data_IF_522585307151
#
_entry.id   IF_522585307151
#
_cell.length_a   1.000
_cell.length_b   1.000
_cell.length_c   1.000
_cell.angle_alpha   90.00
_cell.angle_beta   90.00
_cell.angle_gamma   90.00
#
_symmetry.space_group_name_H-M   'P 1'
#
loop_
_entity.id
_entity.type
_entity.pdbx_description
1 polymer ?
#
# COMPACT_ATOMS: atom_id res chain seq x y z
N UNK A 1 -1.12 15.35 -3.36
CA UNK A 1 0.25 15.28 -2.85
C UNK A 1 1.33 16.13 -2.64
N UNK A 2 1.86 16.14 -1.71
CA UNK A 2 2.94 17.54 -1.48
C UNK A 2 4.24 16.71 -1.90
N UNK A 3 4.73 17.04 -2.87
CA UNK A 3 5.86 16.66 -3.54
C UNK A 3 6.88 17.27 -2.79
N UNK A 4 7.15 18.38 -2.18
CA UNK A 4 8.00 19.35 -2.24
C UNK A 4 9.03 19.19 -1.13
N UNK A 5 8.72 18.09 -0.12
CA UNK A 5 9.08 17.57 1.36
C UNK A 5 9.93 16.24 1.26
N UNK A 6 10.56 15.67 0.26
CA UNK A 6 11.53 14.44 0.72
C UNK A 6 12.96 14.30 0.51
N UNK A 7 12.90 14.10 1.67
CA UNK A 7 15.05 13.82 1.82
C UNK A 7 15.31 12.20 1.90
N UNK A 8 13.92 11.39 2.08
CA UNK A 8 14.67 9.90 2.37
C UNK A 8 14.87 9.00 0.84
N UNK A 9 15.74 8.44 0.79
CA UNK A 9 16.16 7.54 0.08
C UNK A 9 15.60 6.02 0.06
N UNK A 10 14.88 5.27 -1.11
CA UNK A 10 14.36 4.53 -1.55
C UNK A 10 14.89 3.10 -1.31
N UNK A 11 13.88 1.88 -1.15
CA UNK A 11 14.22 0.64 -1.38
C UNK A 11 14.72 -0.21 -2.70
N UNK A 12 16.18 -0.29 -1.93
CA UNK A 12 16.82 -1.20 -3.25
C UNK A 12 16.45 -2.43 -3.69
N UNK A 13 15.79 -3.15 -3.64
CA UNK A 13 15.12 -4.61 -4.24
C UNK A 13 13.71 -4.12 -5.15
N UNK A 14 14.10 -4.33 -6.31
CA UNK A 14 13.36 -3.57 -7.65
C UNK A 14 11.58 -4.62 -7.35
N UNK A 15 11.38 -5.66 -7.20
CA UNK A 15 10.65 -6.51 -7.67
C UNK A 15 9.88 -6.86 -6.37
N UNK A 16 10.75 -8.07 -5.52
CA UNK A 16 10.08 -8.34 -4.24
C UNK A 16 10.69 -8.24 -3.38
N UNK A 17 11.14 -6.62 -2.98
CA UNK A 17 11.54 -6.08 -2.13
C UNK A 17 10.95 -5.30 -1.36
N UNK A 18 11.65 -5.40 -0.04
CA UNK A 18 11.28 -4.41 1.14
C UNK A 18 12.52 -3.64 1.86
N UNK A 19 11.97 -2.55 2.29
CA UNK A 19 12.94 -2.19 3.41
C UNK A 19 12.19 -1.99 5.02
N UNK A 20 13.13 -2.12 5.86
CA UNK A 20 13.15 -1.82 7.67
C UNK A 20 14.08 -2.65 7.86
N UNK A 21 13.59 -3.48 9.29
CA UNK A 21 12.75 -2.44 10.13
C UNK A 21 13.29 -1.11 10.29
N UNK A 22 11.75 -0.29 9.73
CA UNK A 22 12.14 1.49 10.30
C UNK A 22 11.92 1.65 11.23
N UNK A 23 12.39 1.98 12.23
CA UNK A 23 12.51 2.37 13.68
C UNK A 23 10.97 3.93 13.81
N UNK A 24 10.03 3.77 14.55
CA UNK A 24 8.98 4.78 15.14
C UNK A 24 9.63 5.80 16.15
N UNK A 25 9.48 6.87 15.85
CA UNK A 25 9.40 7.49 17.42
C UNK A 25 8.66 7.24 17.47
N UNK A 26 7.37 6.90 17.72
CA UNK A 26 5.81 7.02 18.28
C UNK A 26 5.95 5.68 18.46
N UNK A 27 4.38 5.44 19.26
CA UNK A 27 3.55 4.12 19.18
C UNK A 27 2.71 3.93 18.25
N UNK A 28 2.34 3.04 16.63
CA UNK A 28 1.61 2.83 16.36
C UNK A 28 0.83 1.75 16.77
N UNK A 29 -0.57 2.26 16.87
CA UNK A 29 -1.58 0.99 17.96
C UNK A 29 -2.10 0.52 16.69
N UNK A 30 -2.07 -0.91 16.39
CA UNK A 30 -3.12 -1.45 15.50
C UNK A 30 -3.72 -2.94 15.80
N UNK A 31 -4.63 -2.67 15.88
CA UNK A 31 -5.80 -3.77 16.16
C UNK A 31 -5.77 -3.80 17.93
N UNK A 32 -5.55 -3.24 18.98
CA UNK A 32 -4.67 -3.04 19.81
C UNK A 32 -3.66 -3.43 20.57
N UNK A 33 -2.98 -3.77 19.24
CA UNK A 33 -1.20 -4.12 19.76
C UNK A 33 -0.33 -3.11 19.47
N UNK A 34 0.45 -2.76 20.05
CA UNK A 34 0.99 -1.89 19.91
C UNK A 34 2.89 -1.93 19.08
N UNK A 35 3.09 -1.37 17.90
CA UNK A 35 4.42 -1.34 17.38
C UNK A 35 5.04 -0.12 17.37
N UNK A 36 6.02 -0.61 17.17
CA UNK A 36 7.40 1.13 17.45
C UNK A 36 8.39 0.40 15.87
N UNK A 37 8.22 -0.57 15.08
CA UNK A 37 8.51 -0.66 13.58
C UNK A 37 7.84 -1.01 12.66
N UNK A 38 8.05 -0.78 11.24
CA UNK A 38 7.42 -1.09 10.28
C UNK A 38 8.16 -1.39 9.03
N UNK A 39 8.27 -2.69 8.41
CA UNK A 39 8.53 -2.95 7.27
C UNK A 39 7.87 -2.24 6.01
N UNK A 40 8.28 -1.72 4.91
CA UNK A 40 7.70 -1.25 3.64
C UNK A 40 7.99 -2.14 2.69
N UNK A 41 7.08 -3.07 2.12
CA UNK A 41 7.36 -3.76 0.84
C UNK A 41 6.66 -3.23 -0.54
N UNK A 42 7.67 -3.80 -1.72
CA UNK A 42 7.44 -2.46 -2.73
C UNK A 42 6.09 -3.14 -3.56
N UNK A 43 5.31 -4.26 -3.17
CA UNK A 43 4.19 -4.86 -3.93
C UNK A 43 3.14 -3.70 -2.65
N UNK A 44 3.38 -2.44 -2.73
CA UNK A 44 1.81 -1.83 -1.78
C UNK A 44 1.71 -1.85 -0.72
N UNK A 45 2.35 -2.46 0.20
CA UNK A 45 1.70 -2.60 1.69
C UNK A 45 2.85 -2.45 2.17
N UNK A 46 2.38 -2.67 3.91
CA UNK A 46 3.39 -2.00 4.91
C UNK A 46 3.00 -3.60 5.92
N UNK A 47 3.98 -4.10 6.47
CA UNK A 47 3.84 -5.22 7.45
C UNK A 47 4.69 -4.88 9.12
N UNK A 48 3.69 -5.71 10.16
CA UNK A 48 4.69 -5.37 11.18
C UNK A 48 5.22 -6.64 11.85
N UNK A 49 6.15 -6.62 12.29
CA UNK A 49 7.12 -7.84 12.48
C UNK A 49 7.85 -9.04 12.04
N UNK A 50 7.49 -8.33 10.49
CA UNK A 50 8.89 -8.82 9.33
C UNK A 50 8.36 -8.32 7.90
N UNK A 51 9.31 -8.75 7.01
CA UNK A 51 9.42 -8.54 5.33
C UNK A 51 8.24 -9.55 4.85
N UNK A 52 7.34 -9.19 4.12
CA UNK A 52 6.52 -10.04 3.20
C UNK A 52 7.04 -9.92 1.45
N UNK A 53 7.02 -11.11 1.26
CA UNK A 53 7.91 -11.91 0.23
C UNK A 53 6.90 -12.39 -0.02
N UNK A 54 5.90 -12.08 -1.61
CA UNK A 54 5.41 -12.43 -2.37
C UNK A 54 4.00 -11.42 -3.07
N UNK A 55 4.20 -11.72 -4.61
CA UNK A 55 3.47 -10.75 -5.50
C UNK A 55 2.07 -11.06 -5.73
N UNK A 56 1.51 -12.09 -5.63
CA UNK A 56 -0.54 -12.16 -5.43
C UNK A 56 -1.32 -11.98 -4.47
N UNK A 57 -2.05 -10.81 -4.69
CA UNK A 57 -2.46 -10.25 -3.54
C UNK A 57 -3.79 -11.12 -2.98
N UNK A 58 -4.40 -11.22 -1.87
CA UNK A 58 -5.39 -11.64 -1.67
C UNK A 58 -6.61 -10.95 -0.68
N UNK A 59 -8.18 -11.50 -1.05
CA UNK A 59 -9.14 -10.78 -0.05
C UNK A 59 -8.48 -10.87 1.26
N UNK A 60 -8.63 -10.27 2.37
CA UNK A 60 -8.38 -10.30 3.87
C UNK A 60 -10.38 -10.89 4.37
N UNK A 61 -9.77 -11.65 5.00
CA UNK A 61 -8.96 -11.92 6.30
C UNK A 61 -7.35 -12.62 5.42
N UNK A 62 -6.39 -11.90 5.10
CA UNK A 62 -5.03 -13.13 4.93
C UNK A 62 -4.30 -13.46 6.27
N UNK A 63 -4.11 -14.82 6.02
CA UNK A 63 -2.91 -15.62 7.37
C UNK A 63 -1.24 -14.82 6.94
N UNK A 64 -1.12 -14.60 8.59
CA UNK A 64 0.53 -14.94 8.57
C UNK A 64 1.32 -13.47 8.73
N UNK A 65 0.28 -12.75 8.31
CA UNK A 65 1.52 -11.05 8.42
C UNK A 65 0.10 -10.14 8.58
N UNK A 66 0.40 -8.70 10.03
CA UNK A 66 -0.27 -8.11 10.26
C UNK A 66 0.64 -6.74 8.88
N UNK A 67 -0.90 -6.35 8.54
CA UNK A 67 -0.61 -5.74 7.46
C UNK A 67 -1.41 -4.41 7.15
N UNK A 68 -1.05 -3.52 6.72
CA UNK A 68 -1.21 -2.53 5.97
C UNK A 68 -1.40 -2.30 4.40
N UNK A 69 -2.46 -1.99 3.87
CA UNK A 69 -2.21 -2.41 2.10
C UNK A 69 -3.29 -0.93 1.37
N UNK A 70 -2.23 0.32 1.57
CA UNK A 70 -3.33 0.89 0.62
C UNK A 70 -3.35 0.64 -0.43
N UNK A 71 -2.45 -0.26 -1.43
CA UNK A 71 -2.62 -1.35 -2.35
C UNK A 71 -1.56 -2.24 -3.15
N UNK A 72 -2.38 -3.23 -2.20
CA UNK A 72 -1.32 -4.78 -2.04
C UNK A 72 -1.90 -5.73 -4.04
N UNK A 73 -0.55 -5.26 -4.35
CA UNK A 73 -0.56 -5.47 -6.16
C UNK A 73 1.00 -6.13 -5.86
N UNK A 74 1.01 -6.74 -7.32
CA UNK A 74 2.16 -7.29 -7.92
C UNK A 74 3.32 -6.02 -8.82
N UNK A 75 3.54 -5.19 -8.15
CA UNK A 75 4.20 -4.37 -8.35
C UNK A 75 5.91 -4.55 -8.63
N UNK A 76 6.17 -3.85 -9.73
CA UNK A 76 7.43 -3.66 -10.18
C UNK A 76 7.93 -2.80 -10.46
N UNK A 77 9.44 -2.32 -9.52
CA UNK A 77 10.16 -0.89 -10.23
C UNK A 77 10.94 -1.57 -10.86
N UNK A 78 11.44 -2.61 -11.29
CA UNK A 78 12.76 -2.48 -12.35
C UNK A 78 12.32 -2.11 -14.06
N UNK A 79 11.02 -1.38 -14.73
CA UNK A 79 11.31 -0.98 -15.56
C UNK A 79 12.12 0.82 -15.49
N UNK A 80 12.27 0.68 -17.14
CA UNK A 80 13.35 1.66 -17.03
C UNK A 80 12.88 3.29 -17.28
N UNK A 81 12.39 4.39 -16.79
CA UNK A 81 12.11 5.51 -17.16
C UNK A 81 12.70 6.33 -16.16
N UNK A 82 12.55 7.75 -16.51
CA UNK A 82 12.97 9.04 -15.60
C UNK A 82 11.54 9.70 -14.69
N UNK A 83 12.02 9.34 -13.65
CA UNK A 83 11.38 9.88 -12.47
C UNK A 83 10.17 8.88 -11.98
N UNK A 84 10.29 7.71 -12.16
CA UNK A 84 9.46 6.56 -12.42
C UNK A 84 9.93 5.55 -11.42
N UNK A 85 8.84 4.60 -10.97
CA UNK A 85 9.71 3.19 -10.12
C UNK A 85 10.26 3.69 -8.85
N UNK A 86 9.40 4.38 -7.91
CA UNK A 86 10.19 5.03 -6.74
C UNK A 86 9.47 4.50 -5.75
N UNK A 87 9.58 3.82 -4.93
CA UNK A 87 9.44 3.57 -3.11
C UNK A 87 10.12 5.01 -2.44
N UNK A 88 9.52 5.59 -1.76
CA UNK A 88 9.94 6.96 -0.80
C UNK A 88 9.26 7.52 0.59
N UNK A 89 9.95 7.19 1.89
CA UNK A 89 9.15 7.55 3.09
C UNK A 89 10.18 8.71 3.35
N UNK A 90 8.85 8.93 4.88
CA UNK A 90 9.38 9.72 5.86
C UNK A 90 9.31 10.20 7.31
N UNK A 91 9.93 9.85 7.81
CA UNK A 91 9.43 9.68 9.51
C UNK A 91 9.60 11.07 10.12
N UNK A 92 8.46 11.24 11.09
CA UNK A 92 8.44 12.37 12.10
C UNK A 92 8.21 12.04 12.93
N UNK A 93 8.23 13.10 14.58
CA UNK A 93 8.11 12.60 15.65
C UNK A 93 6.59 11.92 15.60
N UNK A 94 5.68 12.02 15.22
CA UNK A 94 4.57 11.40 15.73
C UNK A 94 3.63 10.70 14.29
N UNK A 95 4.06 10.35 13.27
CA UNK A 95 3.98 9.91 11.50
C UNK A 95 4.97 9.57 10.71
N UNK A 96 4.21 8.36 10.31
CA UNK A 96 5.15 8.00 8.67
C UNK A 96 4.57 7.90 7.83
N UNK A 97 5.53 8.67 6.49
CA UNK A 97 4.62 8.68 5.57
C UNK A 97 5.29 7.70 4.02
N UNK A 98 4.68 7.03 3.53
CA UNK A 98 4.92 6.19 2.39
C UNK A 98 4.70 6.37 0.84
N UNK A 99 5.64 6.69 0.13
CA UNK A 99 4.98 6.85 -1.15
C UNK A 99 5.67 5.49 -2.70
N UNK A 100 4.72 5.31 -3.10
CA UNK A 100 4.47 4.32 -4.45
C UNK A 100 4.39 5.60 -5.46
N UNK A 101 5.53 5.88 -5.99
CA UNK A 101 5.51 7.06 -7.06
C UNK A 101 5.98 6.18 -8.11
N UNK A 102 4.28 6.58 -9.61
CA UNK A 102 4.27 6.41 -10.89
C UNK A 102 5.16 4.72 -10.74
N UNK A 103 4.62 3.73 -9.76
CA UNK A 103 4.76 2.58 -10.34
C UNK A 103 4.62 1.66 -11.03
N UNK A 104 5.21 0.95 -11.80
CA UNK A 104 4.74 -0.42 -12.77
C UNK A 104 4.04 -1.22 -12.00
N UNK A 105 3.40 -2.27 -13.11
CA UNK A 105 3.06 -3.88 -12.76
C UNK A 105 4.14 -4.85 -13.23
N UNK A 106 4.40 -5.94 -12.84
CA UNK A 106 4.98 -7.16 -13.10
C UNK A 106 4.59 -6.92 -14.48
N UNK A 107 5.40 -7.55 -15.54
CA UNK A 107 7.05 -7.35 -15.18
C UNK A 107 7.71 -6.32 -16.64
N UNK A 108 8.18 -5.55 -15.61
CA UNK A 108 8.91 -4.02 -15.83
C UNK A 108 7.99 -3.41 -16.30
N UNK A 109 6.50 -3.29 -16.28
CA UNK A 109 5.93 -2.95 -17.11
C UNK A 109 5.40 -1.20 -16.77
N UNK A 110 5.41 -0.34 -17.69
CA UNK A 110 6.00 1.41 -17.77
C UNK A 110 4.85 2.39 -18.74
N UNK A 111 3.94 1.55 -19.17
CA UNK A 111 2.64 1.87 -19.93
C UNK A 111 1.50 2.68 -19.20
N UNK A 112 1.58 2.07 -17.89
CA UNK A 112 0.86 2.39 -16.81
C UNK A 112 1.14 2.23 -15.57
N UNK A 113 1.12 3.42 -14.61
CA UNK A 113 1.84 3.89 -13.52
C UNK A 113 0.46 4.10 -12.69
N UNK A 114 0.86 3.84 -11.32
CA UNK A 114 -0.10 3.98 -10.29
C UNK A 114 1.24 4.70 -9.19
N UNK A 115 0.45 5.62 -8.38
CA UNK A 115 1.16 6.97 -7.42
C UNK A 115 -0.23 6.78 -6.26
N UNK A 116 0.46 6.01 -5.12
CA UNK A 116 -0.44 6.21 -3.55
C UNK A 116 0.37 6.59 -2.78
N UNK A 117 0.12 6.49 -1.69
CA UNK A 117 0.49 6.99 -0.18
C UNK A 117 -0.43 6.20 0.38
N UNK A 118 0.87 5.72 2.07
CA UNK A 118 0.11 5.48 3.50
C UNK A 118 0.71 6.23 4.05
N UNK A 119 -0.68 6.63 5.33
CA UNK A 119 0.44 7.65 6.07
C UNK A 119 -0.08 6.50 7.58
N UNK A 120 0.86 7.11 8.13
CA UNK A 120 0.50 5.97 9.76
C UNK A 120 0.85 6.83 10.51
N UNK A 121 0.28 7.04 12.10
CA UNK A 121 0.57 7.78 13.46
C UNK A 121 0.15 7.34 14.50
N UNK A 122 0.61 7.95 15.29
CA UNK A 122 0.09 7.88 16.78
C UNK A 122 -1.75 8.02 17.01
N UNK A 123 -2.15 8.60 16.19
CA UNK A 123 -3.51 8.83 16.20
C UNK A 123 -3.83 10.10 16.72
N UNK A 124 -3.17 11.21 16.81
CA UNK A 124 -2.91 12.50 17.23
C UNK A 124 -2.57 13.24 16.55
N UNK A 125 -1.56 12.70 15.30
CA UNK A 125 -1.16 13.83 14.21
C UNK A 125 -2.15 14.26 13.17
N UNK A 126 -2.20 15.78 13.24
CA UNK A 126 -3.22 16.23 12.40
C UNK A 126 -3.27 15.87 10.72
N UNK A 127 -2.36 15.67 10.72
CA UNK A 127 -2.56 15.14 9.17
C UNK A 127 -3.58 14.09 8.92
N UNK A 128 -3.79 12.98 10.37
CA UNK A 128 -4.60 12.43 10.06
C UNK A 128 -5.90 12.94 11.95
N UNK A 129 -6.84 13.08 11.14
CA UNK A 129 -7.67 14.05 11.96
C UNK A 129 -8.71 12.95 12.82
N UNK A 130 -9.24 13.29 13.67
CA UNK A 130 -10.35 12.34 14.40
C UNK A 130 -10.01 11.40 15.13
N UNK A 131 -8.66 11.24 15.32
CA UNK A 131 -8.20 10.24 16.10
C UNK A 131 -7.73 8.68 15.55
N UNK A 132 -7.86 8.91 14.11
CA UNK A 132 -7.59 7.60 13.35
C UNK A 132 -6.19 7.94 13.23
N UNK A 133 -5.74 6.56 12.84
CA UNK A 133 -4.15 6.00 12.57
C UNK A 133 -3.44 5.79 11.46
N UNK A 134 -4.48 5.66 10.54
CA UNK A 134 -3.97 5.37 9.32
C UNK A 134 -4.56 6.15 8.20
N UNK A 135 -4.04 6.18 7.21
CA UNK A 135 -4.70 7.30 5.91
C UNK A 135 -4.12 6.63 4.81
N UNK A 136 -4.85 6.19 3.67
CA UNK A 136 -4.76 6.26 2.41
C UNK A 136 -4.70 7.41 1.59
N UNK A 137 -4.01 7.52 0.65
CA UNK A 137 -4.09 8.99 -0.31
C UNK A 137 -3.84 8.61 -1.19
N UNK A 138 -3.88 8.86 -2.47
CA UNK A 138 -3.96 8.45 -3.69
C UNK A 138 -4.07 9.31 -4.93
N UNK A 139 -3.33 9.17 -5.82
CA UNK A 139 -2.90 9.97 -7.05
C UNK A 139 -3.93 9.28 -8.63
N UNK A 140 -2.87 9.17 -9.59
CA UNK A 140 -2.61 8.40 -10.65
C UNK A 140 -3.20 6.99 -10.59
N UNK A 141 -4.15 6.62 -10.98
CA UNK A 141 -4.08 4.63 -10.64
C UNK A 141 -4.46 4.20 -11.80
N UNK A 142 -3.94 3.62 -12.86
CA UNK A 142 -3.75 3.13 -13.75
C UNK A 142 -3.76 1.14 -13.93
N UNK A 143 -3.23 0.57 -13.03
CA UNK A 143 -3.20 -0.27 -13.30
C UNK A 143 -3.51 -1.56 -11.58
N UNK A 144 -4.43 -2.34 -11.72
CA UNK A 144 -4.79 -3.27 -10.82
C UNK A 144 -4.16 -4.66 -10.32
N UNK A 145 -3.40 -4.86 -11.86
CA UNK A 145 -3.11 -6.51 -11.18
C UNK A 145 -2.00 -6.99 -12.34
N UNK A 146 -0.83 -7.33 -12.03
CA UNK A 146 0.20 -7.53 -12.52
C UNK A 146 0.18 -9.27 -13.52
N UNK A 147 1.41 -8.73 -14.46
CA UNK A 147 0.93 -10.39 -15.16
C UNK A 147 1.15 -11.67 -14.72
N UNK A 148 2.28 -11.44 -13.43
CA UNK A 148 2.34 -13.13 -12.78
C UNK A 148 0.94 -13.91 -12.14
N UNK A 149 0.46 -12.10 -11.93
CA UNK A 149 -1.05 -12.34 -10.97
C UNK A 149 -2.13 -12.59 -12.00
N UNK A 150 -2.16 -13.13 -13.05
CA UNK A 150 -2.93 -13.94 -14.15
C UNK A 150 -3.54 -12.50 -15.02
N UNK A 151 -2.87 -11.18 -14.36
CA UNK A 151 -3.50 -9.65 -15.27
C UNK A 151 -3.40 -9.91 -16.98
N UNK A 152 -3.35 -8.83 -18.28
CA UNK A 152 -2.95 -8.85 -19.16
C UNK A 152 -3.65 -6.90 -19.29
N UNK A 153 -2.33 -6.58 -19.67
CA UNK A 153 -2.21 -4.57 -19.85
C UNK A 153 -2.44 -4.19 -18.67
N UNK A 154 -2.47 -5.00 -17.71
CA UNK A 154 -2.80 -4.34 -16.13
C UNK A 154 -3.97 -4.39 -15.45
N UNK A 155 -4.47 -5.32 -16.14
CA UNK A 155 -6.15 -5.43 -15.17
C UNK A 155 -6.64 -7.02 -15.72
N UNK A 156 -7.66 -7.69 -14.98
CA UNK A 156 -7.99 -9.37 -15.10
C UNK A 156 -7.24 -9.72 -14.13
N UNK A 157 -7.56 -11.01 -13.60
CA UNK A 157 -6.99 -11.95 -12.85
C UNK A 157 -6.65 -12.13 -11.07
N UNK A 158 -5.83 -11.59 -10.98
CA UNK A 158 -5.99 -11.71 -8.87
C UNK A 158 -5.58 -10.12 -9.08
N UNK A 159 -6.91 -9.37 -8.57
CA UNK A 159 -6.89 -7.71 -8.10
C UNK A 159 -6.15 -7.46 -7.02
N UNK A 160 -5.73 -6.69 -6.76
CA UNK A 160 -5.25 -5.51 -6.26
C UNK A 160 -5.90 -5.43 -4.67
N UNK A 161 -5.95 -5.52 -3.54
CA UNK A 161 -6.31 -5.93 -2.44
C UNK A 161 -5.99 -4.20 -1.58
N UNK A 162 -7.12 -3.82 -0.98
CA UNK A 162 -6.80 -1.90 0.13
C UNK A 162 -7.53 -2.49 1.52
N UNK A 163 -7.07 -2.73 2.38
CA UNK A 163 -7.13 -2.19 3.37
C UNK A 163 -6.57 -2.58 4.58
N UNK A 164 -6.72 -3.47 5.94
CA UNK A 164 -5.92 -3.43 7.14
C UNK A 164 -6.37 -4.71 7.46
N UNK A 165 -5.29 -5.88 7.68
CA UNK A 165 -5.73 -7.43 8.09
C UNK A 165 -4.38 -7.51 9.45
N UNK A 166 -5.45 -7.68 10.95
CA UNK A 166 -4.50 -8.62 11.88
C UNK A 166 -4.57 -10.17 11.56
N UNK A 167 -3.32 -10.91 11.34
CA UNK A 167 -3.15 -12.03 10.75
C UNK A 167 -3.89 -13.38 11.54
N UNK A 168 -5.10 -13.20 12.49
CA UNK A 168 -5.77 -13.80 13.38
C UNK A 168 -6.79 -14.02 13.13
N UNK A 169 -7.36 -14.47 11.96
CA UNK A 169 -8.83 -14.11 10.75
C UNK A 169 -9.93 -14.03 11.26
N UNK A 170 -9.63 -13.13 11.92
CA UNK A 170 -10.86 -12.08 12.87
C UNK A 170 -10.92 -10.80 12.06
N UNK A 171 -9.62 -9.98 12.26
CA UNK A 171 -9.68 -9.06 12.48
C UNK A 171 -9.12 -7.60 11.03
N UNK A 172 -9.81 -7.61 10.33
CA UNK A 172 -9.43 -7.16 9.46
C UNK A 172 -10.72 -6.00 8.61
N UNK A 173 -9.96 -4.66 8.03
CA UNK A 173 -10.92 -3.85 7.45
C UNK A 173 -10.40 -4.32 5.64
N UNK A 174 -11.52 -4.66 5.37
CA UNK A 174 -11.53 -5.01 3.43
C UNK A 174 -12.17 -3.76 3.03
N UNK A 175 -11.44 -2.87 2.30
CA UNK A 175 -11.80 -1.63 1.18
C UNK A 175 -12.11 -1.98 0.35
N UNK A 176 -11.58 -3.19 -0.65
CA UNK A 176 -11.98 -3.02 -1.51
C UNK A 176 -10.91 -4.09 -2.19
N UNK A 177 -11.65 -4.98 -3.53
CA UNK A 177 -10.70 -5.62 -4.32
C UNK A 177 -10.64 -5.30 -5.71
N UNK A 178 -9.75 -4.75 -6.41
CA UNK A 178 -9.71 -3.61 -7.57
C UNK A 178 -9.39 -4.38 -9.13
N UNK A 179 -9.99 -4.74 -9.58
CA UNK A 179 -10.24 -5.69 -10.92
C UNK A 179 -10.82 -5.45 -12.18
N UNK A 180 -10.87 -3.63 -12.53
CA UNK A 180 -11.38 -3.31 -13.46
C UNK A 180 -11.00 -1.77 -13.68
N UNK A 181 -10.57 -1.40 -14.67
CA UNK A 181 -10.89 0.04 -15.05
C UNK A 181 -12.43 0.38 -15.07
N UNK A 182 -12.31 2.10 -14.54
CA UNK A 182 -13.73 2.96 -14.13
C UNK A 182 -13.22 3.40 -12.65
N UNK A 183 -14.76 4.06 -12.74
CA UNK A 183 -15.35 4.41 -11.34
C UNK A 183 -16.47 4.08 -9.96
N UNK A 184 -16.30 2.51 -10.99
CA UNK A 184 -17.50 1.85 -9.67
C UNK A 184 -17.18 1.30 -8.11
N UNK A 185 -17.46 1.14 -7.85
CA UNK A 185 -17.52 1.10 -6.54
C UNK A 185 -18.32 -0.16 -5.95
N UNK A 186 -17.99 -1.46 -6.15
CA UNK A 186 -18.77 -2.57 -5.82
C UNK A 186 -19.29 -3.32 -4.19
N UNK A 187 -17.94 -2.24 -3.73
CA UNK A 187 -18.32 -2.63 -1.96
C UNK A 187 -16.91 -3.47 -1.86
N UNK A 188 -16.82 -3.42 -0.47
CA UNK A 188 -15.56 -4.52 0.15
C UNK A 188 -15.12 -5.77 -0.31
N UNK A 189 -16.42 -6.80 -0.39
CA UNK A 189 -16.29 -8.14 -0.49
C UNK A 189 -16.62 -8.49 -2.12
N UNK A 190 -17.12 -7.76 -3.14
CA UNK A 190 -17.37 -7.73 -4.79
C UNK A 190 -16.41 -7.78 -5.42
N UNK A 191 -16.21 -8.48 -6.26
CA UNK A 191 -15.15 -8.35 -6.84
C UNK A 191 -14.07 -7.49 -8.09
N UNK A 192 -15.82 -6.41 -8.62
CA UNK A 192 -15.27 -5.25 -9.29
C UNK A 192 -15.85 -3.70 -8.41
N UNK A 193 -13.96 -3.76 -7.95
CA UNK A 193 -14.12 -2.42 -7.48
C UNK A 193 -13.22 -1.81 -8.13
N UNK A 194 -13.92 -0.26 -8.62
CA UNK A 194 -13.01 0.94 -9.31
C UNK A 194 -12.89 2.06 -8.78
N UNK A 195 -11.60 2.82 -9.17
CA UNK A 195 -10.97 4.09 -8.52
C UNK A 195 -11.76 5.16 -8.42
N UNK A 196 -12.03 5.85 -7.43
CA UNK A 196 -11.39 7.03 -7.53
C UNK A 196 -10.80 7.63 -6.28
N UNK A 197 -10.36 8.74 -6.69
CA UNK A 197 -9.14 9.54 -5.31
C UNK A 197 -10.08 10.26 -4.35
N UNK A 198 -9.62 9.87 -2.86
CA UNK A 198 -9.83 10.01 -2.13
C UNK A 198 -9.07 9.73 -0.83
N UNK A 199 -9.21 10.29 0.29
CA UNK A 199 -8.41 10.30 1.56
C UNK A 199 -9.77 9.25 2.46
N UNK A 200 -8.85 8.11 2.83
CA UNK A 200 -9.23 6.71 3.41
C UNK A 200 -9.08 6.82 4.58
N UNK A 201 -9.33 7.53 5.66
CA UNK A 201 -9.09 7.12 7.48
C UNK A 201 -9.34 6.32 7.68
N UNK A 202 -8.89 5.33 8.22
CA UNK A 202 -9.07 4.10 8.79
C UNK A 202 -8.01 4.49 10.56
N UNK A 203 -9.44 3.98 11.46
CA UNK A 203 -8.79 3.43 12.57
C UNK A 203 -8.76 2.26 12.94
N UNK A 204 -7.60 2.13 13.57
CA UNK A 204 -7.26 0.23 13.23
C UNK A 204 -7.09 0.21 14.94
#
# INVERSE_FOLDING_TARGET
MNDSMWNAGGTNNMDDGGHGPIALPFSFTFFGLVGDSIYINVNGNLSLGGYLGGFSSTGFPASGFNMVAPFWADVDLAGAGVGINSVKYKVTPTALYVNWIHVGYFNDAVDKLNTFQVIITDGLDPAIPFGNNVSFCYKDMQWTTGDASGGTLGFGGTPASVGVNLANGVDFAQIGRFDAPGSGYDGPFLGNVRWIGWTVPIST
#
